data_IF_074870442122
#
_entry.id   IF_074870442122
#
_cell.length_a   1.000
_cell.length_b   1.000
_cell.length_c   1.000
_cell.angle_alpha   90.00
_cell.angle_beta   90.00
_cell.angle_gamma   90.00
#
_symmetry.space_group_name_H-M   'P 1'
#
loop_
_entity.id
_entity.type
_entity.pdbx_description
1 polymer ?
#
# COMPACT_ATOMS: atom_id res chain seq x y z
N UNK A 1 -4.83 -3.63 16.12
CA UNK A 1 -6.52 -3.49 16.11
C UNK A 1 -6.85 -4.53 15.19
N UNK A 2 -8.31 -4.63 15.10
CA UNK A 2 -9.16 -5.92 14.24
C UNK A 2 -9.88 -5.01 13.73
N UNK A 3 -9.85 -5.06 12.49
CA UNK A 3 -10.80 -4.76 11.26
C UNK A 3 -11.63 -5.74 10.56
N UNK A 4 -12.86 -5.24 10.19
CA UNK A 4 -13.52 -6.37 9.98
C UNK A 4 -13.23 -6.52 8.51
N UNK A 5 -13.05 -7.79 7.70
CA UNK A 5 -12.98 -8.21 6.64
C UNK A 5 -14.26 -8.08 5.62
N UNK A 6 -15.34 -7.04 5.82
CA UNK A 6 -16.45 -6.49 5.06
C UNK A 6 -16.81 -5.18 5.46
N UNK A 7 -16.92 -4.36 5.03
CA UNK A 7 -17.23 -3.07 5.60
C UNK A 7 -18.48 -2.26 4.28
N UNK A 8 -19.16 -1.49 4.66
CA UNK A 8 -20.38 -0.88 3.76
C UNK A 8 -19.62 0.62 3.75
N UNK A 9 -19.23 0.93 2.33
CA UNK A 9 -18.38 2.16 1.97
C UNK A 9 -19.75 2.76 1.16
N UNK A 10 -19.01 3.84 0.76
CA UNK A 10 -19.74 4.43 -0.52
C UNK A 10 -18.99 3.90 -1.95
N UNK A 11 -19.19 3.56 -3.26
CA UNK A 11 -18.84 3.20 -4.41
C UNK A 11 -19.04 4.83 -5.04
N UNK A 12 -17.80 5.26 -5.91
CA UNK A 12 -18.37 6.29 -6.52
C UNK A 12 -18.60 5.76 -7.81
N UNK A 13 -18.20 4.44 -8.36
CA UNK A 13 -18.88 4.31 -9.63
C UNK A 13 -20.09 3.56 -9.67
N UNK A 14 -20.51 3.12 -8.55
CA UNK A 14 -21.75 3.06 -8.47
C UNK A 14 -22.67 3.90 -8.16
N UNK A 15 -22.11 4.58 -7.22
CA UNK A 15 -23.20 6.09 -6.52
C UNK A 15 -23.81 5.59 -5.72
N UNK A 16 -23.87 4.38 -5.05
CA UNK A 16 -24.44 3.71 -3.76
C UNK A 16 -23.38 3.02 -2.86
N UNK A 17 -23.79 2.92 -1.81
CA UNK A 17 -23.17 2.22 -0.76
C UNK A 17 -23.17 1.14 -0.40
N UNK A 18 -22.06 0.13 -1.32
CA UNK A 18 -22.33 -1.02 -1.17
C UNK A 18 -21.20 -1.86 -0.28
N UNK A 19 -21.35 -2.98 -0.23
CA UNK A 19 -20.14 -4.10 0.47
C UNK A 19 -18.57 -4.21 -0.42
N UNK A 20 -17.48 -3.81 0.26
CA UNK A 20 -16.13 -4.02 -0.04
C UNK A 20 -15.54 -4.84 0.77
N UNK A 21 -14.79 -5.92 -0.09
CA UNK A 21 -14.12 -6.78 0.37
C UNK A 21 -12.33 -5.87 0.79
N UNK A 22 -12.06 -6.16 1.89
CA UNK A 22 -11.07 -5.50 2.69
C UNK A 22 -9.64 -6.45 2.65
N UNK A 23 -9.20 -6.03 2.19
CA UNK A 23 -7.74 -6.71 1.94
C UNK A 23 -6.18 -5.42 2.34
N UNK A 24 -5.20 -5.92 2.97
CA UNK A 24 -3.96 -4.97 3.23
C UNK A 24 -3.40 -4.57 2.35
N UNK A 25 -2.87 -3.89 1.68
CA UNK A 25 -2.23 -3.31 1.04
C UNK A 25 -0.42 -3.70 1.49
N UNK A 26 0.16 -4.52 0.36
CA UNK A 26 1.50 -4.98 0.15
C UNK A 26 1.47 -4.37 -1.09
N UNK A 27 3.14 -3.81 -0.70
CA UNK A 27 4.02 -3.28 -2.04
C UNK A 27 4.61 -3.95 -3.05
N UNK A 28 4.10 -3.79 -4.40
CA UNK A 28 5.10 -5.22 -5.14
C UNK A 28 5.96 -4.80 -5.75
N UNK A 29 6.28 -5.58 -6.66
CA UNK A 29 7.72 -5.55 -7.30
C UNK A 29 8.49 -4.65 -7.74
N UNK A 30 9.27 -3.92 -7.53
CA UNK A 30 9.76 -2.44 -8.25
C UNK A 30 10.33 -2.75 -9.72
N UNK A 31 9.83 -2.05 -10.91
CA UNK A 31 9.72 -2.40 -12.08
C UNK A 31 11.03 -1.81 -12.36
N UNK A 32 12.09 -2.30 -13.35
CA UNK A 32 13.24 -2.24 -13.65
C UNK A 32 13.48 -1.08 -15.13
N UNK A 33 12.89 -1.36 -15.47
CA UNK A 33 12.83 -0.44 -16.70
C UNK A 33 12.01 1.16 -16.23
N UNK A 34 11.47 1.33 -14.91
CA UNK A 34 11.34 3.18 -15.06
C UNK A 34 12.43 3.67 -14.51
N UNK A 35 12.28 5.14 -15.64
CA UNK A 35 13.38 6.02 -15.26
C UNK A 35 14.15 6.33 -14.38
N UNK A 36 14.41 6.37 -13.19
CA UNK A 36 14.59 6.72 -12.09
C UNK A 36 15.82 5.26 -12.11
N UNK A 37 15.01 4.35 -12.06
CA UNK A 37 15.81 3.03 -11.83
C UNK A 37 17.22 2.52 -13.39
N UNK A 38 16.57 3.08 -14.39
CA UNK A 38 17.63 3.05 -15.33
C UNK A 38 18.50 4.24 -15.20
N UNK A 39 18.21 5.38 -14.96
CA UNK A 39 19.24 6.20 -14.90
C UNK A 39 20.25 5.66 -13.45
N UNK A 40 19.61 5.24 -12.11
CA UNK A 40 20.28 4.87 -11.18
C UNK A 40 21.36 3.56 -11.38
N UNK A 41 20.64 2.73 -12.23
CA UNK A 41 21.75 1.39 -12.68
C UNK A 41 22.71 2.04 -14.12
N UNK A 42 22.79 3.12 -14.54
CA UNK A 42 23.57 3.71 -15.38
C UNK A 42 24.96 4.33 -14.14
N UNK A 43 24.17 5.26 -13.61
CA UNK A 43 25.01 5.58 -12.47
C UNK A 43 26.11 4.28 -11.96
N UNK A 44 25.37 3.72 -11.54
CA UNK A 44 25.96 2.45 -11.01
C UNK A 44 27.32 1.63 -11.21
N UNK A 45 27.32 2.20 -12.66
CA UNK A 45 28.12 1.48 -13.42
C UNK A 45 29.76 2.02 -13.34
N UNK A 46 30.78 0.86 -13.18
CA UNK A 46 31.64 1.41 -13.31
C UNK A 46 32.60 1.17 -11.41
N UNK A 47 33.25 1.96 -11.13
CA UNK A 47 34.05 1.99 -9.91
C UNK A 47 33.32 2.69 -8.88
N UNK A 48 33.17 3.03 -7.79
CA UNK A 48 33.08 3.47 -6.18
C UNK A 48 32.11 3.75 -5.62
N UNK A 49 31.33 2.26 -5.21
CA UNK A 49 30.31 1.70 -4.83
C UNK A 49 28.60 2.40 -5.05
N UNK A 50 28.27 2.78 -3.84
CA UNK A 50 27.07 3.76 -3.88
C UNK A 50 27.00 4.68 -3.98
N UNK A 51 26.67 5.13 -5.05
CA UNK A 51 26.53 6.96 -5.47
C UNK A 51 25.52 7.77 -5.34
N UNK A 52 23.94 6.80 -4.72
CA UNK A 52 23.60 7.65 -3.62
C UNK A 52 23.79 7.62 -2.37
N UNK A 53 22.97 8.43 -1.76
CA UNK A 53 22.87 8.03 0.28
C UNK A 53 21.63 7.46 0.09
N UNK A 54 22.27 6.76 1.39
CA UNK A 54 21.28 5.64 1.52
C UNK A 54 21.20 6.34 3.10
N UNK A 55 19.67 6.40 3.60
CA UNK A 55 19.05 6.35 5.16
C UNK A 55 19.55 5.19 6.02
N UNK A 56 20.50 5.57 7.11
CA UNK A 56 20.75 5.22 7.90
C UNK A 56 19.80 4.80 8.96
N UNK A 57 19.29 5.76 9.63
CA UNK A 57 18.92 5.73 11.08
C UNK A 57 17.29 5.92 10.91
N UNK A 58 16.41 5.21 11.19
CA UNK A 58 14.80 5.66 11.10
C UNK A 58 14.47 5.89 12.67
N UNK A 59 13.79 7.38 13.01
CA UNK A 59 13.05 6.97 13.88
C UNK A 59 12.09 6.74 14.64
N UNK A 60 10.56 6.09 12.91
CA UNK A 60 9.78 5.58 13.33
C UNK A 60 9.62 4.26 13.26
N UNK A 61 8.98 3.56 14.07
CA UNK A 61 9.02 2.31 14.60
C UNK A 61 7.85 1.38 13.65
N UNK A 62 6.74 2.30 13.56
CA UNK A 62 5.23 2.37 13.08
C UNK A 62 5.29 2.54 11.81
N UNK A 63 4.42 2.05 10.86
CA UNK A 63 3.82 2.08 9.41
C UNK A 63 2.69 3.39 9.48
N UNK A 64 2.08 3.82 8.07
CA UNK A 64 0.76 3.57 8.07
C UNK A 64 0.28 2.84 7.39
N UNK A 65 -0.74 2.16 7.77
CA UNK A 65 -1.26 1.04 7.32
C UNK A 65 -2.54 1.80 6.38
N UNK A 66 -2.33 0.99 4.96
CA UNK A 66 -3.25 1.24 3.95
C UNK A 66 -4.20 -0.32 4.01
N UNK A 67 -5.58 -0.04 3.69
CA UNK A 67 -6.62 -1.01 3.48
C UNK A 67 -6.99 -0.88 1.54
N UNK A 68 -7.04 -2.16 0.91
CA UNK A 68 -7.85 -1.90 -0.31
C UNK A 68 -9.70 -2.45 -0.08
N UNK A 69 -10.49 -1.34 -0.53
CA UNK A 69 -11.51 -1.77 -0.46
C UNK A 69 -11.94 -1.90 -1.82
N UNK A 70 -12.57 -3.51 -2.22
CA UNK A 70 -12.34 -3.93 -3.54
C UNK A 70 -14.33 -3.88 -3.59
N UNK A 71 -15.15 -3.05 -4.56
CA UNK A 71 -16.60 -3.28 -4.49
C UNK A 71 -16.97 -4.46 -5.32
N UNK A 72 -17.76 -5.08 -4.12
CA UNK A 72 -18.45 -6.73 -4.53
C UNK A 72 -18.80 -6.27 -6.35
N UNK A 73 -19.57 -4.93 -6.41
CA UNK A 73 -20.32 -5.06 -7.70
C UNK A 73 -19.75 -4.89 -9.06
N UNK A 74 -18.79 -4.05 -8.78
CA UNK A 74 -18.07 -3.18 -10.06
C UNK A 74 -16.72 -3.29 -9.60
N UNK A 75 -16.02 -3.99 -8.69
CA UNK A 75 -14.61 -4.46 -8.60
C UNK A 75 -14.02 -3.16 -8.34
N UNK A 76 -14.30 -1.66 -8.23
CA UNK A 76 -13.62 -0.30 -8.46
C UNK A 76 -12.92 -0.82 -6.51
N UNK A 77 -11.48 -0.67 -6.85
CA UNK A 77 -10.43 -0.61 -6.03
C UNK A 77 -10.58 0.89 -5.00
N UNK A 78 -11.21 1.09 -3.44
CA UNK A 78 -10.60 2.42 -3.16
C UNK A 78 -9.44 2.11 -1.72
N UNK A 79 -8.35 2.83 -1.91
CA UNK A 79 -7.41 2.57 -0.83
C UNK A 79 -7.93 3.82 0.11
N UNK A 80 -8.09 3.69 2.02
CA UNK A 80 -7.73 4.04 2.59
C UNK A 80 -7.17 3.81 3.35
N UNK A 81 -6.09 5.15 4.66
CA UNK A 81 -4.99 4.88 5.31
C UNK A 81 -6.05 5.09 6.62
N UNK A 82 -5.97 3.79 7.29
CA UNK A 82 -6.19 3.64 8.77
C UNK A 82 -5.36 4.30 9.93
N UNK A 83 -3.95 4.73 9.31
CA UNK A 83 -3.27 5.37 10.43
C UNK A 83 -1.99 5.06 11.01
N UNK A 84 -1.05 5.02 11.69
CA UNK A 84 0.15 4.44 12.10
C UNK A 84 -0.12 3.11 12.84
N UNK A 85 0.23 1.84 12.72
CA UNK A 85 0.03 0.98 13.65
C UNK A 85 1.04 -0.01 13.77
N UNK A 86 1.05 -1.05 14.94
CA UNK A 86 2.35 -2.17 14.55
C UNK A 86 1.45 -3.18 13.84
N UNK A 87 0.65 -3.48 13.99
CA UNK A 87 -0.29 -4.93 13.52
C UNK A 87 -2.43 -4.62 13.25
N UNK A 88 -1.94 -4.87 11.87
CA UNK A 88 -3.67 -4.81 11.33
C UNK A 88 -4.22 -6.07 11.23
N UNK A 89 -5.22 -6.86 12.23
CA UNK A 89 -5.71 -8.20 11.66
C UNK A 89 -7.18 -7.81 11.39
N UNK A 90 -6.94 -8.93 9.81
CA UNK A 90 -8.40 -8.72 9.66
C UNK A 90 -9.67 -9.83 9.74
N UNK A 91 -10.09 -9.52 11.24
CA UNK A 91 -10.94 -10.16 11.33
C UNK A 91 -12.69 -10.41 11.07
N UNK A 92 -13.52 -11.00 11.38
CA UNK A 92 -14.64 -11.19 11.13
C UNK A 92 -15.82 -10.36 12.20
N UNK A 93 -16.18 -9.43 11.96
CA UNK A 93 -17.36 -8.74 12.40
C UNK A 93 -18.24 -9.71 13.07
N UNK A 94 -18.65 -9.40 14.44
CA UNK A 94 -19.28 -9.88 15.11
C UNK A 94 -20.17 -9.05 14.81
#
# INVERSE_FOLDING_TARGET
MKFPKVVKVYCPRCNAYTEHTVTIYSHGKRRNLAEGQRRYLRKLKGYGSSRKPKQKRFAKTTKKIVVKLQCRQCGYVLMRTVGRLKKLELAEAK
#
